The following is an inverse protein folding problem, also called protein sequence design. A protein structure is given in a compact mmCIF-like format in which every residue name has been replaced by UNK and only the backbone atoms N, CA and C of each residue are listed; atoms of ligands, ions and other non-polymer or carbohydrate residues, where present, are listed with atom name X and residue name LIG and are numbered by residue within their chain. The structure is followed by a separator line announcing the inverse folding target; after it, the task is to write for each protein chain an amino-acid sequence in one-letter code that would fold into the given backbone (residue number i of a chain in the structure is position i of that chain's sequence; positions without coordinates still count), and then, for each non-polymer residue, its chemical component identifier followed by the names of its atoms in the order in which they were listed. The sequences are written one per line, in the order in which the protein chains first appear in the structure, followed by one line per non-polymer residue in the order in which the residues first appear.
data_IF_185159233834
#
_entry.id   IF_185159233834
#
_cell.length_a   1.000
_cell.length_b   1.000
_cell.length_c   1.000
_cell.angle_alpha   90.00
_cell.angle_beta   90.00
_cell.angle_gamma   90.00
#
_symmetry.space_group_name_H-M   'P 1'
#
loop_
_entity.id
_entity.type
_entity.pdbx_description
1 polymer ?
#
# COMPACT_ATOMS: atom_id res chain seq x y z
N UNK A 1 -21.89 -8.56 -15.22
CA UNK A 1 -21.68 -9.50 -14.05
C UNK A 1 -22.44 -9.07 -12.77
N UNK A 2 -23.65 -9.67 -12.05
CA UNK A 2 -24.46 -8.98 -10.92
C UNK A 2 -23.08 -8.88 -9.98
N UNK A 3 -22.52 -8.27 -8.79
CA UNK A 3 -21.59 -8.29 -7.92
C UNK A 3 -22.01 -9.80 -7.35
N UNK A 4 -23.63 -9.92 -6.54
CA UNK A 4 -23.78 -10.49 -5.47
C UNK A 4 -23.23 -12.08 -6.35
N UNK A 5 -23.69 -12.71 -7.79
CA UNK A 5 -23.16 -13.42 -7.90
C UNK A 5 -21.66 -14.04 -8.20
N UNK A 6 -21.14 -12.52 -8.14
CA UNK A 6 -19.75 -12.88 -8.55
C UNK A 6 -19.27 -12.87 -7.06
N UNK A 7 -19.58 -12.89 -6.01
CA UNK A 7 -19.40 -12.69 -4.38
C UNK A 7 -19.85 -14.41 -4.07
N UNK A 8 -20.69 -14.59 -4.40
CA UNK A 8 -20.85 -16.12 -4.24
C UNK A 8 -20.52 -17.78 -4.68
N UNK A 9 -19.73 -17.26 -6.13
CA UNK A 9 -18.93 -17.99 -6.79
C UNK A 9 -17.44 -17.88 -5.93
N UNK A 10 -16.85 -16.60 -5.63
CA UNK A 10 -15.58 -16.71 -4.82
C UNK A 10 -15.75 -17.57 -3.61
N UNK A 11 -16.92 -17.21 -2.87
CA UNK A 11 -17.40 -17.91 -1.80
C UNK A 11 -17.33 -19.26 -1.92
N UNK A 12 -17.47 -20.05 -2.84
CA UNK A 12 -17.87 -21.25 -2.98
C UNK A 12 -16.57 -22.07 -3.19
N UNK A 13 -15.29 -20.75 -3.82
CA UNK A 13 -14.03 -21.75 -3.82
C UNK A 13 -13.37 -21.27 -2.72
N UNK A 14 -13.52 -20.59 -1.24
CA UNK A 14 -12.86 -21.06 -0.02
C UNK A 14 -13.15 -22.12 0.57
N UNK A 15 -11.77 -22.30 1.24
CA UNK A 15 -11.66 -23.39 2.24
C UNK A 15 -10.81 -22.89 2.90
N UNK A 16 -11.01 -23.22 4.13
CA UNK A 16 -10.21 -22.87 5.93
C UNK A 16 -10.45 -21.77 6.14
N UNK A 17 -9.18 -21.26 6.77
CA UNK A 17 -9.00 -19.86 7.17
C UNK A 17 -9.79 -18.54 6.54
N UNK A 18 -9.70 -19.00 4.97
CA UNK A 18 -10.34 -17.58 4.45
C UNK A 18 -11.83 -17.62 4.61
N UNK A 19 -12.55 -18.88 4.93
CA UNK A 19 -13.36 -18.74 5.52
C UNK A 19 -14.34 -18.43 6.56
N UNK A 20 -13.29 -18.60 8.04
CA UNK A 20 -13.37 -18.18 9.05
C UNK A 20 -13.32 -16.25 9.22
N UNK A 21 -12.32 -15.73 8.54
CA UNK A 21 -12.53 -14.28 8.03
C UNK A 21 -13.78 -13.69 7.63
N UNK A 22 -14.32 -14.37 6.42
CA UNK A 22 -15.62 -13.75 5.94
C UNK A 22 -16.65 -14.13 6.83
N UNK A 23 -16.32 -15.53 7.51
CA UNK A 23 -17.59 -15.62 8.80
C UNK A 23 -17.80 -14.26 9.95
N UNK A 24 -17.17 -13.23 9.82
CA UNK A 24 -16.66 -12.16 10.43
C UNK A 24 -17.56 -10.49 9.72
N UNK A 25 -17.99 -11.20 8.46
CA UNK A 25 -18.80 -10.09 7.72
C UNK A 25 -20.17 -10.16 7.98
N UNK A 26 -20.84 -8.97 7.57
CA UNK A 26 -22.53 -9.32 8.08
C UNK A 26 -23.11 -9.91 6.57
N UNK A 27 -24.70 -10.34 6.54
CA UNK A 27 -25.05 -11.02 5.42
C UNK A 27 -25.01 -10.22 3.87
N UNK A 28 -24.93 -8.58 4.36
CA UNK A 28 -24.61 -7.88 2.95
C UNK A 28 -23.73 -7.55 2.90
N UNK A 29 -22.72 -7.96 3.26
CA UNK A 29 -21.09 -7.46 3.16
C UNK A 29 -21.19 -8.85 2.23
N UNK A 30 -21.64 -9.97 2.45
CA UNK A 30 -21.22 -10.91 2.01
C UNK A 30 -21.38 -11.18 0.49
N UNK A 31 -22.36 -10.11 0.46
CA UNK A 31 -23.00 -10.14 -1.28
C UNK A 31 -22.22 -9.34 -1.93
N UNK A 32 -21.83 -8.53 -1.34
CA UNK A 32 -20.87 -7.46 -2.26
C UNK A 32 -19.10 -8.04 -2.43
N UNK A 33 -19.09 -8.60 -3.74
CA UNK A 33 -17.59 -8.97 -4.48
C UNK A 33 -16.78 -8.02 -3.97
N UNK A 34 -16.62 -6.60 -3.81
CA UNK A 34 -15.94 -5.56 -3.15
C UNK A 34 -15.42 -5.98 -2.23
N UNK A 35 -15.91 -5.67 -0.96
CA UNK A 35 -16.25 -6.04 0.14
C UNK A 35 -15.71 -7.36 0.67
N UNK A 36 -16.19 -8.58 -0.50
CA UNK A 36 -15.51 -9.75 0.10
C UNK A 36 -13.94 -9.75 0.10
N UNK A 37 -13.15 -9.61 -1.34
CA UNK A 37 -12.47 -9.56 -1.83
C UNK A 37 -11.39 -8.71 -1.37
N UNK A 38 -11.78 -7.55 -1.22
CA UNK A 38 -11.02 -6.50 0.06
C UNK A 38 -10.22 -6.86 1.16
N UNK A 39 -11.83 -7.79 2.35
CA UNK A 39 -11.67 -8.48 3.12
C UNK A 39 -10.34 -9.12 2.85
N UNK A 40 -10.66 -10.11 2.57
CA UNK A 40 -9.48 -11.20 2.44
C UNK A 40 -8.26 -10.65 1.44
N UNK A 41 -7.57 -9.84 1.04
CA UNK A 41 -6.64 -8.96 0.31
C UNK A 41 -6.05 -8.69 2.04
N UNK A 42 -7.20 -7.87 3.05
CA UNK A 42 -6.50 -7.05 4.16
C UNK A 42 -5.62 -8.51 5.06
N UNK A 43 -6.67 -9.49 4.90
CA UNK A 43 -6.33 -10.09 6.10
C UNK A 43 -5.23 -10.88 5.48
N UNK A 44 -5.20 -11.57 4.02
CA UNK A 44 -3.66 -12.53 3.60
C UNK A 44 -2.66 -11.29 3.68
N UNK A 45 -2.64 -9.99 4.32
CA UNK A 45 -1.78 -9.07 4.39
C UNK A 45 -1.50 -8.97 3.00
N UNK A 46 -2.06 -8.86 1.45
CA UNK A 46 -1.68 -8.46 0.31
C UNK A 46 -1.61 -6.87 -0.39
N UNK A 47 -1.61 -5.94 0.77
CA UNK A 47 -1.60 -4.45 0.99
C UNK A 47 -0.50 -3.94 0.27
N UNK A 48 -0.51 -2.60 -0.12
CA UNK A 48 0.71 -1.93 0.00
C UNK A 48 1.98 -2.03 1.00
N UNK A 49 0.99 -1.26 2.17
CA UNK A 49 1.68 -1.25 3.45
C UNK A 49 2.89 -3.15 3.63
N UNK A 50 1.85 -3.66 3.71
CA UNK A 50 2.53 -5.37 4.41
C UNK A 50 3.70 -5.19 3.37
N UNK A 51 3.91 -5.35 1.81
CA UNK A 51 5.11 -5.28 1.09
C UNK A 51 5.68 -3.96 0.98
N UNK A 52 5.62 -2.87 1.20
CA UNK A 52 6.18 -1.59 1.44
C UNK A 52 7.35 -2.22 2.95
N UNK A 53 6.41 -3.02 4.21
CA UNK A 53 7.26 -3.49 4.97
C UNK A 53 7.68 -4.86 5.32
N UNK A 54 7.45 -5.67 3.55
CA UNK A 54 8.61 -6.94 3.76
C UNK A 54 9.80 -6.09 3.31
N UNK A 55 9.42 -5.25 2.07
CA UNK A 55 11.05 -4.72 1.53
C UNK A 55 11.58 -3.88 2.37
N UNK A 56 11.41 -3.18 3.18
CA UNK A 56 11.98 -2.10 3.71
C UNK A 56 12.66 -3.10 5.34
N UNK A 57 12.34 -4.00 5.62
CA UNK A 57 12.52 -4.99 6.90
C UNK A 57 13.15 -6.33 6.81
N UNK A 58 12.85 -6.22 5.09
CA UNK A 58 14.01 -7.65 5.28
C UNK A 58 15.36 -7.18 5.49
N UNK A 59 16.15 -8.29 6.66
CA UNK A 59 17.60 -8.03 6.66
C UNK A 59 18.45 -9.27 6.24
N UNK A 60 19.58 -9.03 5.64
CA UNK A 60 20.56 -10.35 5.51
C UNK A 60 20.65 -11.03 6.62
N UNK A 61 20.67 -12.36 7.05
CA UNK A 61 20.86 -13.42 8.20
C UNK A 61 22.39 -14.03 7.58
N UNK A 62 22.86 -13.95 8.60
CA UNK A 62 23.91 -14.66 8.25
C UNK A 62 24.09 -15.85 7.72
N UNK A 63 23.36 -16.80 7.86
CA UNK A 63 23.02 -18.37 6.99
C UNK A 63 22.01 -18.19 5.51
N UNK A 64 21.32 -16.53 5.72
CA UNK A 64 20.57 -17.11 4.58
C UNK A 64 21.09 -17.01 2.76
N UNK A 65 20.44 -17.65 1.74
CA UNK A 65 20.30 -17.84 1.06
C UNK A 65 20.38 -16.44 0.64
N UNK A 66 21.46 -15.38 0.30
CA UNK A 66 21.17 -14.23 -0.55
C UNK A 66 21.17 -14.34 -2.24
N UNK A 67 20.60 -15.00 -2.86
CA UNK A 67 19.74 -14.90 -4.08
C UNK A 67 18.87 -14.92 -3.79
N UNK A 68 18.04 -15.63 -3.24
CA UNK A 68 16.70 -15.80 -2.52
C UNK A 68 15.99 -14.94 -1.94
N UNK A 69 17.01 -14.18 -0.67
CA UNK A 69 16.43 -12.89 0.23
C UNK A 69 16.53 -11.71 -0.87
N UNK A 70 17.66 -11.89 -2.11
CA UNK A 70 17.65 -10.69 -3.29
C UNK A 70 16.09 -10.79 -4.06
N UNK A 71 16.05 -12.26 -4.61
CA UNK A 71 14.91 -12.07 -4.98
C UNK A 71 13.67 -11.89 -4.51
N UNK A 72 13.63 -12.09 -2.77
CA UNK A 72 12.32 -12.14 -2.58
C UNK A 72 12.03 -9.83 -1.94
N UNK A 73 13.06 -9.69 -1.71
CA UNK A 73 13.42 -8.05 -1.62
C UNK A 73 12.53 -7.17 -3.39
N UNK A 74 13.36 -7.80 -4.43
CA UNK A 74 12.59 -7.37 -5.78
C UNK A 74 11.00 -8.03 -5.52
N UNK A 75 10.78 -8.84 -5.75
CA UNK A 75 9.38 -9.46 -5.60
C UNK A 75 8.40 -8.38 -4.87
N UNK A 76 8.82 -8.40 -3.56
CA UNK A 76 7.99 -7.33 -2.46
C UNK A 76 7.85 -5.70 -3.64
N UNK A 77 9.05 -5.24 -3.56
CA UNK A 77 9.38 -3.61 -4.41
C UNK A 77 8.39 -3.36 -5.47
N UNK A 78 8.53 -4.68 -6.19
CA UNK A 78 7.52 -4.63 -7.66
C UNK A 78 6.14 -5.28 -7.16
N UNK A 79 5.56 -5.60 -6.10
CA UNK A 79 4.39 -5.75 -5.62
C UNK A 79 3.71 -4.69 -5.00
N UNK A 80 4.85 -4.20 -4.25
CA UNK A 80 4.24 -2.93 -4.02
C UNK A 80 4.08 -1.62 -4.71
N UNK A 81 4.90 -1.11 -5.78
CA UNK A 81 5.00 -0.17 -6.84
C UNK A 81 3.71 -0.55 -7.72
N UNK A 82 3.13 -1.75 -8.09
CA UNK A 82 1.75 -2.65 -8.72
C UNK A 82 0.44 -2.12 -7.87
N UNK A 83 1.05 -2.60 -6.29
CA UNK A 83 -0.74 -1.80 -5.53
C UNK A 83 -0.45 -0.34 -5.40
N UNK A 84 1.00 0.61 -5.08
CA UNK A 84 0.17 1.99 -5.37
C UNK A 84 0.26 2.35 -6.47
N UNK A 85 -0.31 1.86 -7.78
CA UNK A 85 -0.55 1.67 -9.02
C UNK A 85 0.48 2.93 -9.69
N UNK A 86 1.80 2.82 -9.61
CA UNK A 86 3.04 3.10 -10.24
C UNK A 86 2.92 1.93 -11.50
N UNK A 87 2.85 2.90 -12.70
CA UNK A 87 4.01 2.46 -13.99
C UNK A 87 5.28 2.07 -13.39
N UNK A 88 5.57 0.91 -13.95
CA UNK A 88 6.90 -0.20 -14.25
C UNK A 88 8.03 0.60 -15.13
N UNK A 89 7.18 1.21 -16.11
CA UNK A 89 7.87 1.20 -17.14
C UNK A 89 8.41 2.55 -17.31
N UNK A 90 8.03 3.39 -16.60
CA UNK A 90 7.94 4.93 -16.25
C UNK A 90 8.83 5.13 -15.00
N UNK A 91 10.23 5.37 -15.26
CA UNK A 91 11.50 5.17 -14.26
C UNK A 91 11.06 6.35 -13.64
N UNK A 92 10.44 7.70 -14.03
CA UNK A 92 10.34 8.91 -13.34
C UNK A 92 9.33 8.78 -12.85
N UNK A 93 8.55 7.98 -12.74
CA UNK A 93 6.86 7.61 -11.87
C UNK A 93 8.03 6.92 -10.62
N UNK A 94 8.51 6.06 -10.76
CA UNK A 94 8.84 5.37 -9.75
C UNK A 94 9.88 5.94 -8.54
N UNK A 95 10.99 6.66 -9.77
CA UNK A 95 11.17 8.11 -8.83
C UNK A 95 10.73 8.82 -7.93
N UNK A 96 9.55 9.38 -8.48
CA UNK A 96 8.29 10.34 -7.78
C UNK A 96 7.91 9.49 -6.57
N UNK A 97 7.85 8.37 -6.80
CA UNK A 97 7.08 7.28 -5.97
C UNK A 97 7.95 7.39 -4.74
N UNK A 98 9.05 7.16 -5.13
CA UNK A 98 10.18 6.52 -3.71
C UNK A 98 10.59 8.28 -3.13
N UNK A 99 10.22 9.38 -3.83
CA UNK A 99 10.96 10.75 -3.13
C UNK A 99 9.95 10.95 -2.08
N UNK A 100 8.57 11.20 -2.74
CA UNK A 100 7.30 11.72 -1.90
C UNK A 100 7.12 10.12 -0.84
N UNK A 101 7.73 8.91 -0.86
CA UNK A 101 7.29 8.05 0.06
C UNK A 101 8.63 8.11 1.35
N UNK A 102 9.50 8.53 0.62
CA UNK A 102 10.74 9.18 1.75
C UNK A 102 10.38 10.78 2.82
N UNK A 103 9.70 11.51 1.98
CA UNK A 103 9.29 12.85 2.07
C UNK A 103 7.91 12.62 3.83
N UNK A 104 7.21 11.61 3.23
CA UNK A 104 5.99 10.97 3.79
C UNK A 104 6.29 10.78 5.40
N UNK A 105 7.94 10.02 5.65
CA UNK A 105 8.01 8.86 6.44
C UNK A 105 9.01 10.26 7.34
N UNK A 106 9.27 11.19 6.85
CA UNK A 106 10.33 12.10 7.71
C UNK A 106 9.73 13.37 7.64
N UNK A 107 8.41 13.43 7.60
CA UNK A 107 7.60 14.86 8.53
C UNK A 107 6.88 15.01 9.33
N UNK A 108 6.60 15.63 10.19
CA UNK A 108 5.62 15.36 11.48
C UNK A 108 4.56 15.04 11.26
N UNK A 109 3.53 14.31 12.00
CA UNK A 109 2.35 13.80 11.84
C UNK A 109 1.24 14.47 11.18
N UNK A 110 0.98 16.09 11.50
CA UNK A 110 0.65 16.77 11.04
C UNK A 110 0.72 17.35 9.46
N UNK A 111 1.90 17.41 9.34
CA UNK A 111 2.37 17.29 7.75
C UNK A 111 2.15 16.14 7.19
N UNK A 112 2.15 14.99 7.81
CA UNK A 112 1.86 13.65 7.01
C UNK A 112 0.32 13.76 6.49
N UNK A 113 0.13 13.91 7.75
CA UNK A 113 -2.25 13.91 7.19
C UNK A 113 -2.41 14.89 6.74
N UNK A 114 -1.71 16.13 6.05
CA UNK A 114 -1.85 17.05 4.92
C UNK A 114 -1.24 16.87 3.94
N UNK A 115 -0.41 16.09 3.30
CA UNK A 115 0.08 15.77 2.47
C UNK A 115 -0.55 14.19 1.76
N UNK A 116 -0.68 13.33 2.86
CA UNK A 116 -1.79 12.06 2.62
C UNK A 116 -3.09 12.04 2.17
N UNK A 117 -3.75 13.16 2.13
CA UNK A 117 -5.25 13.42 1.86
C UNK A 117 -4.99 14.46 0.43
N UNK A 118 -3.98 14.55 0.05
CA UNK A 118 -3.87 15.21 -1.03
C UNK A 118 -3.03 14.37 -2.22
N UNK A 119 -2.79 12.66 -2.09
CA UNK A 119 -2.56 12.03 -3.01
C UNK A 119 -1.49 12.47 -4.12
N UNK A 120 -0.44 13.06 -3.62
CA UNK A 120 0.29 13.86 -4.54
C UNK A 120 1.28 13.11 -5.07
N UNK A 121 1.53 12.81 -6.67
CA UNK A 121 1.59 12.04 -7.56
C UNK A 121 3.10 12.04 -8.39
N UNK A 122 3.39 13.38 -7.73
CA UNK A 122 5.01 13.80 -8.81
C UNK A 122 5.75 14.93 -7.25
N UNK A 123 7.02 15.36 -7.43
CA UNK A 123 7.92 16.31 -7.42
C UNK A 123 7.60 17.36 -7.07
N UNK A 124 7.21 17.70 -8.44
CA UNK A 124 6.17 19.65 -8.05
C UNK A 124 4.94 20.08 -7.07
N UNK A 125 4.78 18.86 -7.40
CA UNK A 125 3.41 18.86 -6.63
C UNK A 125 3.83 18.72 -5.25
N UNK A 126 4.73 17.42 -4.70
CA UNK A 126 5.17 17.58 -3.50
C UNK A 126 5.97 19.11 -3.01
N UNK A 127 6.56 19.40 -3.44
CA UNK A 127 7.24 20.72 -3.49
C UNK A 127 6.41 21.64 -3.35
N UNK A 128 5.22 22.32 -4.36
CA UNK A 128 4.32 23.06 -4.18
C UNK A 128 3.42 22.76 -2.59
N UNK A 129 3.09 21.64 -2.00
CA UNK A 129 2.62 21.49 -0.48
C UNK A 129 3.28 21.53 0.47
N UNK A 130 4.59 21.44 0.25
CA UNK A 130 5.42 21.48 1.56
C UNK A 130 5.30 23.05 1.43
N UNK A 131 5.37 24.01 0.48
CA UNK A 131 5.76 25.15 0.20
C UNK A 131 4.27 25.72 1.16
N UNK A 132 3.74 25.53 0.94
CA UNK A 132 1.94 26.01 1.21
C UNK A 132 1.68 25.69 2.66
N UNK A 133 2.21 24.49 2.74
CA UNK A 133 2.30 23.57 4.83
C UNK A 133 3.01 24.66 5.40
N UNK A 134 4.29 24.93 4.97
CA UNK A 134 5.32 26.15 5.61
C UNK A 134 4.87 27.40 5.92
N UNK A 135 4.06 27.93 4.51
CA UNK A 135 3.62 29.58 4.78
C UNK A 135 2.43 29.22 5.40
N UNK A 136 1.58 28.39 5.47
CA UNK A 136 0.31 28.49 6.63
C UNK A 136 0.60 28.21 7.89
N UNK A 137 1.96 27.59 8.30
CA UNK A 137 1.96 26.79 9.40
C UNK A 137 3.58 27.43 9.94
N UNK A 138 4.24 28.98 9.87
CA UNK A 138 5.35 29.85 9.95
C UNK A 138 5.94 28.56 11.28
N UNK A 139 5.16 28.76 12.30
CA UNK A 139 5.80 28.00 13.77
C UNK A 139 5.93 26.18 13.62
N UNK A 140 5.29 25.97 12.89
CA UNK A 140 5.28 24.16 13.01
C UNK A 140 6.94 23.74 12.45
N UNK A 141 7.77 22.82 12.95
CA UNK A 141 8.57 22.33 12.64
C UNK A 141 8.53 21.17 11.34
N UNK A 142 8.75 21.07 10.55
CA UNK A 142 8.27 20.04 9.32
C UNK A 142 8.81 18.53 9.87
N UNK A 143 9.96 18.71 10.22
CA UNK A 143 10.96 17.57 11.00
C UNK A 143 11.00 17.56 12.33
#
# INVERSE_FOLDING_TARGET
MNSALMAQQLLANLRGEPLNIIDTLTMEQRKDYNTVKQRLIEHFGKTEEHYRKLFREIKLAKNADLKRTVHDMRQNMTKWLQLANCNLDDPKQILDFFLIENVLINVTDAAFSFLKERKIKNEAELISNLTTYKDSHPNITMV
#
